data_IF_236070665082
#
_entry.id   IF_236070665082
#
_cell.length_a   1.000
_cell.length_b   1.000
_cell.length_c   1.000
_cell.angle_alpha   90.00
_cell.angle_beta   90.00
_cell.angle_gamma   90.00
#
_symmetry.space_group_name_H-M   'P 1'
#
loop_
_entity.id
_entity.type
_entity.pdbx_description
1 polymer ?
#
# COMPACT_ATOMS: atom_id res chain seq x y z
N UNK A 1 -5.71 24.35 -10.88
CA UNK A 1 -5.28 22.85 -10.00
C UNK A 1 -3.72 22.71 -10.81
N UNK A 2 -2.93 22.53 -9.50
CA UNK A 2 -1.36 22.06 -9.82
C UNK A 2 -1.44 20.26 -9.76
N UNK A 3 -1.27 19.58 -11.02
CA UNK A 3 -1.24 17.78 -10.97
C UNK A 3 0.20 17.60 -11.00
N UNK A 4 0.35 16.66 -10.01
CA UNK A 4 1.76 16.22 -9.46
C UNK A 4 2.94 17.19 -9.25
N UNK A 5 2.87 16.93 -8.11
CA UNK A 5 4.40 17.90 -7.35
C UNK A 5 5.15 16.91 -6.73
N UNK A 6 6.62 17.19 -7.07
CA UNK A 6 7.77 16.57 -6.62
C UNK A 6 8.39 17.84 -5.57
N UNK A 7 9.36 17.13 -4.39
CA UNK A 7 9.74 18.02 -3.11
C UNK A 7 10.34 19.03 -4.13
N UNK A 8 11.02 18.76 -5.06
CA UNK A 8 12.13 19.90 -5.39
C UNK A 8 10.77 21.08 -5.92
N UNK A 9 10.09 20.45 -6.35
CA UNK A 9 8.98 21.75 -7.22
C UNK A 9 8.31 22.59 -5.97
N UNK A 10 7.82 22.10 -4.70
CA UNK A 10 7.22 22.47 -3.76
C UNK A 10 8.30 23.51 -2.87
N UNK A 11 9.52 22.42 -3.14
CA UNK A 11 10.37 24.02 -2.50
C UNK A 11 10.92 25.06 -3.29
N UNK A 12 10.79 24.63 -4.58
CA UNK A 12 10.74 25.57 -5.72
C UNK A 12 10.18 27.24 -5.73
N UNK A 13 8.56 26.42 -5.69
CA UNK A 13 7.77 27.42 -5.79
C UNK A 13 7.33 28.48 -4.49
N UNK A 14 7.95 27.61 -2.99
CA UNK A 14 8.13 28.53 -1.61
C UNK A 14 8.99 29.16 -1.71
N UNK A 15 10.48 28.95 -3.04
CA UNK A 15 11.50 29.83 -2.98
C UNK A 15 10.99 30.38 -3.42
N UNK A 16 10.92 30.61 -4.79
CA UNK A 16 10.18 31.65 -6.03
C UNK A 16 9.28 32.51 -5.40
N UNK A 17 8.03 32.32 -4.17
CA UNK A 17 7.27 33.24 -3.46
C UNK A 17 7.74 34.14 -2.78
N UNK A 18 8.61 33.12 -1.84
CA UNK A 18 9.92 34.08 -0.83
C UNK A 18 10.83 35.08 -1.36
N UNK A 19 11.12 34.91 -2.65
CA UNK A 19 12.09 35.91 -3.28
C UNK A 19 11.16 36.77 -3.98
N UNK A 20 9.49 36.70 -4.76
CA UNK A 20 8.84 37.64 -4.86
C UNK A 20 8.35 38.69 -4.03
N UNK A 21 8.29 38.20 -2.60
CA UNK A 21 8.03 38.84 -1.84
C UNK A 21 9.42 39.56 -0.99
N UNK A 22 9.97 39.57 -1.59
CA UNK A 22 11.36 40.16 -1.36
C UNK A 22 12.33 39.40 0.09
N UNK A 23 11.48 38.42 0.62
CA UNK A 23 11.83 37.84 1.72
C UNK A 23 13.04 36.86 2.01
N UNK A 24 13.51 36.55 1.07
CA UNK A 24 14.61 35.91 0.47
C UNK A 24 16.19 36.86 -0.40
N UNK A 25 16.74 36.85 -0.10
CA UNK A 25 18.04 37.86 -0.45
C UNK A 25 18.48 39.52 -0.26
N UNK A 26 16.84 40.11 0.36
CA UNK A 26 17.51 41.11 0.90
C UNK A 26 18.70 40.83 2.29
N UNK A 27 19.47 42.05 2.80
CA UNK A 27 20.21 41.97 3.40
C UNK A 27 19.55 41.80 5.08
N UNK A 28 18.67 41.72 4.84
CA UNK A 28 17.71 42.09 6.82
C UNK A 28 17.72 40.55 7.44
N UNK A 29 18.31 40.23 8.24
CA UNK A 29 17.69 39.00 9.11
C UNK A 29 16.17 39.62 9.78
N UNK A 30 14.93 39.41 8.80
CA UNK A 30 14.05 39.38 9.45
C UNK A 30 13.53 38.77 10.56
N UNK A 31 14.01 38.48 11.82
CA UNK A 31 14.11 37.16 12.65
C UNK A 31 12.31 36.68 13.63
N UNK A 32 11.38 37.82 12.52
CA UNK A 32 10.28 37.49 13.05
C UNK A 32 9.23 37.13 12.04
N UNK A 33 9.36 37.12 11.21
CA UNK A 33 7.90 36.19 10.00
C UNK A 33 8.24 34.86 10.02
N UNK A 34 6.93 34.61 10.46
CA UNK A 34 6.29 33.14 10.46
C UNK A 34 6.51 31.96 9.59
N UNK A 35 7.11 31.94 8.45
CA UNK A 35 7.26 31.21 7.33
C UNK A 35 6.08 29.86 7.22
N UNK A 36 5.98 29.57 8.37
CA UNK A 36 4.24 28.41 8.84
C UNK A 36 3.34 29.33 7.83
N UNK A 37 3.23 30.47 7.89
CA UNK A 37 1.91 31.29 7.44
C UNK A 37 2.23 31.47 5.67
N UNK A 38 2.94 31.21 5.47
CA UNK A 38 2.37 31.03 3.90
C UNK A 38 2.66 29.62 3.46
N UNK A 39 2.87 28.92 3.93
CA UNK A 39 3.21 27.08 3.90
C UNK A 39 1.52 26.86 3.00
N UNK A 40 0.33 27.27 3.92
CA UNK A 40 -0.73 26.65 4.03
C UNK A 40 -1.65 27.10 2.22
N UNK A 41 -1.10 28.18 2.09
CA UNK A 41 -1.74 28.50 0.63
C UNK A 41 -0.61 28.01 -0.54
N UNK A 42 0.22 27.29 -0.37
CA UNK A 42 0.95 26.41 -1.40
C UNK A 42 0.57 24.69 -1.31
N UNK A 43 0.26 24.13 0.49
CA UNK A 43 -0.13 22.48 0.62
C UNK A 43 -1.44 22.57 0.52
N UNK A 44 -2.49 24.13 0.31
CA UNK A 44 -3.72 23.78 0.03
C UNK A 44 -4.25 23.35 -1.43
N UNK A 45 -2.79 23.52 -2.19
CA UNK A 45 -3.04 23.19 -3.52
C UNK A 45 -2.94 22.05 -4.20
N UNK A 46 -2.02 20.73 -3.30
CA UNK A 46 -1.13 20.16 -3.81
C UNK A 46 -2.48 18.71 -3.81
N UNK A 47 -3.02 18.59 -4.90
CA UNK A 47 -3.81 17.14 -5.31
C UNK A 47 -3.18 15.64 -5.31
N UNK A 48 -1.86 15.61 -5.62
CA UNK A 48 -1.18 14.95 -5.40
C UNK A 48 0.77 14.77 -5.56
N UNK A 49 1.08 13.74 -4.18
CA UNK A 49 2.47 14.43 -4.13
C UNK A 49 3.31 13.00 -4.19
N UNK A 50 4.60 12.84 -5.00
CA UNK A 50 5.14 11.84 -4.82
C UNK A 50 6.87 12.16 -4.14
N UNK A 51 7.00 11.58 -3.15
CA UNK A 51 8.30 11.56 -2.78
C UNK A 51 9.16 10.26 -2.45
N UNK A 52 10.43 9.85 -3.21
CA UNK A 52 10.94 9.37 -3.78
C UNK A 52 12.59 8.16 -3.45
N UNK A 53 12.96 8.53 -2.61
CA UNK A 53 14.17 8.44 -1.79
C UNK A 53 15.50 7.76 -2.58
N UNK A 54 15.01 7.82 -4.34
CA UNK A 54 16.29 7.35 -4.84
C UNK A 54 17.28 8.17 -5.86
N UNK A 55 16.71 9.73 -5.87
CA UNK A 55 18.15 10.48 -6.00
C UNK A 55 18.47 11.02 -4.63
N UNK A 56 17.53 11.28 -3.98
CA UNK A 56 18.08 11.42 -2.42
C UNK A 56 17.35 10.98 -1.14
N UNK A 57 18.16 10.21 -0.53
CA UNK A 57 17.99 9.23 0.51
C UNK A 57 17.83 10.13 1.91
N UNK A 58 17.14 9.80 3.19
CA UNK A 58 16.50 9.90 3.79
C UNK A 58 15.39 11.08 3.48
N UNK A 59 15.07 11.65 2.22
CA UNK A 59 14.14 12.96 1.99
C UNK A 59 12.77 12.66 2.20
N UNK A 60 12.35 11.66 2.46
CA UNK A 60 10.67 10.68 2.47
C UNK A 60 10.70 10.99 4.63
N UNK A 61 11.94 10.69 5.30
CA UNK A 61 11.59 10.87 6.41
C UNK A 61 11.99 12.68 6.96
N UNK A 62 12.01 12.94 6.27
CA UNK A 62 12.67 14.64 6.70
C UNK A 62 11.41 15.48 6.06
N UNK A 63 10.77 14.78 5.22
CA UNK A 63 9.52 15.37 4.65
C UNK A 63 8.70 15.08 5.18
N UNK A 64 8.10 13.88 6.39
CA UNK A 64 7.58 13.31 7.16
C UNK A 64 7.84 13.38 8.76
N UNK A 65 8.92 13.97 9.11
CA UNK A 65 9.64 14.70 10.11
C UNK A 65 8.97 15.99 10.27
N UNK A 66 9.17 17.16 9.17
CA UNK A 66 8.59 18.08 9.09
C UNK A 66 7.00 18.65 8.91
N UNK A 67 6.56 17.77 7.99
CA UNK A 67 4.74 17.38 7.78
C UNK A 67 4.54 16.67 8.68
N UNK A 68 4.67 16.40 9.83
CA UNK A 68 4.20 15.49 10.94
C UNK A 68 2.18 15.27 11.04
N UNK A 69 1.62 16.18 10.25
CA UNK A 69 0.43 16.24 10.15
C UNK A 69 0.20 16.32 8.43
N UNK A 70 -0.80 15.57 7.94
CA UNK A 70 -1.52 15.21 6.56
C UNK A 70 -2.97 16.23 6.69
N UNK A 71 -3.20 16.83 7.64
CA UNK A 71 -4.23 17.53 7.92
C UNK A 71 -4.10 18.64 7.27
N UNK A 72 -3.06 19.16 7.10
CA UNK A 72 -2.11 20.31 6.42
C UNK A 72 -3.01 20.56 4.98
N UNK A 73 -2.65 19.53 4.13
CA UNK A 73 -2.60 19.19 3.12
C UNK A 73 -4.35 18.80 2.82
N UNK A 74 -5.43 19.93 2.84
CA UNK A 74 -6.65 19.81 2.45
C UNK A 74 -7.30 18.99 1.36
N UNK A 75 -6.47 19.23 0.00
CA UNK A 75 -6.80 18.65 -1.16
C UNK A 75 -5.87 17.36 -1.75
N UNK A 76 -4.93 16.69 -0.65
CA UNK A 76 -4.42 16.10 -1.37
C UNK A 76 -5.50 14.34 -1.19
N UNK A 77 -5.14 13.85 -2.20
CA UNK A 77 -6.11 12.40 -2.69
C UNK A 77 -5.15 11.41 -3.52
N UNK A 78 -3.87 12.08 -3.94
CA UNK A 78 -3.00 10.67 -3.76
C UNK A 78 -1.27 10.92 -3.52
N UNK A 79 -0.81 9.92 -2.93
CA UNK A 79 0.16 9.68 -1.98
C UNK A 79 1.04 8.81 -2.69
N UNK A 80 2.06 9.08 -3.19
CA UNK A 80 3.44 8.14 -3.49
C UNK A 80 4.41 8.15 -2.56
N UNK A 81 4.42 7.11 -1.40
CA UNK A 81 6.32 7.36 -0.94
C UNK A 81 6.67 5.85 -1.35
N UNK A 82 7.82 6.23 -1.71
CA UNK A 82 9.12 5.17 -1.91
C UNK A 82 10.39 5.55 -1.13
N UNK A 83 10.42 4.31 -0.33
CA UNK A 83 11.68 4.06 0.52
C UNK A 83 12.64 3.46 0.33
N UNK A 84 13.94 3.68 0.51
CA UNK A 84 15.36 2.68 0.05
C UNK A 84 16.29 2.97 1.39
N UNK A 85 17.10 1.53 1.42
CA UNK A 85 17.75 1.32 2.03
C UNK A 85 18.24 1.56 3.67
N UNK A 86 17.91 2.33 3.97
CA UNK A 86 17.74 2.89 5.57
C UNK A 86 16.41 2.13 6.07
N UNK A 87 16.58 2.27 7.52
CA UNK A 87 15.75 1.41 8.63
C UNK A 87 14.33 3.00 9.04
N UNK A 88 13.80 2.44 7.63
CA UNK A 88 12.06 3.16 8.00
C UNK A 88 11.60 3.10 9.71
N UNK A 89 11.32 3.95 9.66
CA UNK A 89 10.50 4.12 10.88
C UNK A 89 8.70 4.70 10.79
N UNK A 90 8.47 3.26 10.90
CA UNK A 90 6.89 3.20 10.01
C UNK A 90 6.10 3.94 11.09
N UNK A 91 6.18 4.41 12.39
CA UNK A 91 5.71 5.23 13.54
C UNK A 91 5.92 6.42 12.90
N UNK A 92 6.25 6.99 12.41
CA UNK A 92 6.48 8.43 11.52
C UNK A 92 5.13 8.27 10.15
N UNK A 93 5.27 7.18 9.38
CA UNK A 93 4.31 7.10 8.43
C UNK A 93 3.22 6.98 9.12
N UNK A 94 3.00 6.00 9.92
CA UNK A 94 1.66 5.81 11.51
C UNK A 94 1.10 7.35 11.50
N UNK A 95 2.35 8.19 12.32
CA UNK A 95 1.84 9.47 12.76
C UNK A 95 1.44 10.25 11.67
N UNK A 96 1.87 10.52 10.32
CA UNK A 96 1.02 11.07 9.53
C UNK A 96 -0.05 11.01 9.20
N UNK A 97 0.03 10.00 8.95
CA UNK A 97 -1.75 9.41 8.61
C UNK A 97 -2.39 9.42 9.76
N UNK A 98 -2.09 9.54 11.02
CA UNK A 98 -2.85 9.24 12.21
C UNK A 98 -4.23 10.51 11.96
N UNK A 99 -3.07 11.97 11.56
CA UNK A 99 -3.65 13.42 11.18
C UNK A 99 -4.91 13.34 10.25
N UNK A 100 -4.95 12.43 9.18
CA UNK A 100 -5.56 12.13 8.43
C UNK A 100 -6.94 11.50 8.28
N UNK A 101 -8.04 11.88 9.34
CA UNK A 101 -9.57 11.21 8.98
C UNK A 101 -10.43 12.45 8.64
N UNK A 102 -9.94 13.78 8.12
CA UNK A 102 -10.38 14.49 7.15
C UNK A 102 -9.92 14.62 5.92
N UNK A 103 -8.24 14.21 5.54
CA UNK A 103 -7.59 14.21 4.45
C UNK A 103 -8.57 13.30 3.49
N UNK A 104 -8.16 13.92 2.18
CA UNK A 104 -9.12 12.60 1.61
C UNK A 104 -8.27 12.08 0.50
N UNK A 105 -7.20 11.12 0.84
CA UNK A 105 -6.50 10.02 0.25
C UNK A 105 -7.38 9.45 0.11
N UNK A 106 -7.37 9.15 -1.46
CA UNK A 106 -8.02 8.05 -2.72
C UNK A 106 -6.88 7.25 -2.51
N UNK A 107 -6.14 7.66 -3.37
CA UNK A 107 -4.79 6.42 -3.43
C UNK A 107 -3.53 6.94 -2.91
N UNK A 108 -3.36 5.33 -2.09
CA UNK A 108 -1.96 5.78 -1.66
C UNK A 108 -1.16 4.28 -1.99
N UNK A 109 0.36 4.55 -2.52
CA UNK A 109 0.75 3.85 -2.81
C UNK A 109 2.40 3.81 -2.08
N UNK A 110 3.07 2.83 -1.47
CA UNK A 110 4.26 2.72 -0.80
C UNK A 110 5.07 1.56 -1.26
N UNK A 111 6.45 2.09 -1.52
CA UNK A 111 7.02 1.40 -2.03
C UNK A 111 8.42 0.97 -1.02
N UNK A 112 8.84 0.28 -0.82
CA UNK A 112 9.86 -0.09 0.43
C UNK A 112 10.94 -0.98 0.19
N UNK A 113 12.12 -0.64 -0.19
CA UNK A 113 13.31 -1.61 -0.44
C UNK A 113 14.28 -1.54 0.77
N UNK A 114 13.98 -2.48 1.54
CA UNK A 114 14.53 -3.13 2.95
C UNK A 114 15.28 -4.39 2.45
N UNK A 115 16.81 -4.11 3.19
CA UNK A 115 17.55 -5.09 2.66
C UNK A 115 17.85 -6.09 4.03
N UNK A 116 17.37 -5.64 5.55
CA UNK A 116 17.88 -6.64 6.27
C UNK A 116 16.90 -6.12 7.48
N UNK A 117 16.13 -5.46 8.00
CA UNK A 117 15.47 -4.76 9.02
C UNK A 117 13.76 -5.59 9.20
N UNK A 118 13.64 -6.40 10.14
CA UNK A 118 12.62 -6.99 10.18
C UNK A 118 11.01 -6.18 11.19
N UNK A 119 10.97 -4.72 10.76
CA UNK A 119 10.24 -4.39 11.30
C UNK A 119 9.07 -4.67 11.11
N UNK A 120 7.68 -4.65 12.49
CA UNK A 120 6.87 -4.82 11.91
C UNK A 120 5.34 -3.73 12.05
N UNK A 121 4.96 -3.87 10.22
CA UNK A 121 4.42 -2.84 9.71
C UNK A 121 2.62 -2.57 10.28
N UNK A 122 2.26 -3.97 10.59
CA UNK A 122 1.01 -4.06 11.19
C UNK A 122 0.50 -2.91 12.01
N UNK A 123 0.73 -1.90 12.65
CA UNK A 123 0.44 -0.86 13.27
C UNK A 123 -0.04 0.15 12.02
N UNK A 124 0.71 0.63 11.35
CA UNK A 124 0.86 1.39 10.47
C UNK A 124 -0.23 0.74 9.10
N UNK A 125 -0.53 -0.21 9.02
CA UNK A 125 -1.42 -1.01 8.16
C UNK A 125 -2.47 -0.62 8.39
N UNK A 126 -2.79 -1.44 9.67
CA UNK A 126 -4.14 -1.20 10.34
C UNK A 126 -5.07 0.08 10.49
N UNK A 127 -3.91 1.18 10.31
CA UNK A 127 -4.29 2.61 10.42
C UNK A 127 -4.69 2.91 9.31
N UNK A 128 -3.83 2.37 7.83
CA UNK A 128 -4.21 3.13 6.41
C UNK A 128 -5.68 2.10 6.27
N UNK A 129 -5.54 1.00 6.51
CA UNK A 129 -6.79 0.22 5.96
C UNK A 129 -8.70 0.68 6.52
N UNK A 130 -8.36 1.91 8.03
CA UNK A 130 -9.65 2.78 8.01
C UNK A 130 -9.23 3.73 7.81
N UNK A 131 -8.35 3.95 6.96
CA UNK A 131 -8.47 6.18 5.88
C UNK A 131 -10.21 5.42 4.80
N UNK A 132 -10.84 6.39 5.17
CA UNK A 132 -12.49 6.51 4.90
C UNK A 132 -12.11 6.87 3.73
N UNK A 133 -11.19 7.72 2.87
CA UNK A 133 -11.57 8.04 1.82
C UNK A 133 -11.34 7.20 0.78
N UNK A 134 -10.12 6.07 1.43
CA UNK A 134 -9.18 5.29 0.96
C UNK A 134 -9.67 4.15 0.15
N UNK A 135 -9.87 4.36 -1.75
CA UNK A 135 -9.52 3.26 -2.81
C UNK A 135 -9.11 2.48 -3.02
N UNK A 136 -7.55 2.88 -3.14
CA UNK A 136 -6.66 2.74 -3.96
C UNK A 136 -5.30 2.46 -2.90
N UNK A 137 -4.97 1.00 -2.98
CA UNK A 137 -3.55 1.31 -1.70
C UNK A 137 -3.28 0.00 -2.68
N UNK A 138 -1.92 0.70 -3.01
CA UNK A 138 -0.30 -0.33 -3.12
C UNK A 138 0.90 -0.25 -2.13
N UNK A 139 1.02 -1.77 -2.01
CA UNK A 139 2.31 -1.76 -0.49
C UNK A 139 2.91 -2.90 -0.97
N UNK A 140 4.08 -2.20 -1.77
CA UNK A 140 5.43 -3.14 -2.61
C UNK A 140 6.46 -3.19 -1.80
N UNK A 141 6.72 -4.26 -0.87
CA UNK A 141 8.19 -4.10 0.13
C UNK A 141 8.65 -5.44 0.07
N UNK A 142 10.14 -5.35 -0.64
CA UNK A 142 10.82 -6.47 -0.46
C UNK A 142 10.71 -7.94 1.16
N UNK A 143 10.82 -7.48 1.80
CA UNK A 143 10.98 -8.33 2.97
C UNK A 143 9.57 -7.99 4.21
N UNK A 144 8.55 -7.14 4.04
CA UNK A 144 7.23 -7.55 5.34
C UNK A 144 6.56 -8.20 5.94
N UNK A 145 6.70 -8.62 6.68
CA UNK A 145 5.76 -9.30 7.64
C UNK A 145 4.21 -8.68 7.84
N UNK A 146 2.96 -9.00 7.43
CA UNK A 146 2.26 -8.27 8.04
C UNK A 146 1.20 -9.40 8.94
N UNK A 147 0.57 -9.14 9.74
CA UNK A 147 -0.24 -9.87 10.24
C UNK A 147 -1.40 -9.71 10.15
N UNK A 148 -1.76 -10.55 8.65
CA UNK A 148 -3.33 -10.55 8.69
C UNK A 148 -4.46 -10.46 9.28
N UNK A 149 -4.41 -11.98 10.20
CA UNK A 149 -5.68 -11.66 11.32
C UNK A 149 -5.86 -10.46 12.30
N UNK A 150 -5.12 -9.66 12.22
CA UNK A 150 -5.32 -8.28 12.76
C UNK A 150 -6.32 -7.60 12.14
N UNK A 151 -5.79 -7.36 10.88
CA UNK A 151 -6.52 -6.55 9.97
C UNK A 151 -7.80 -7.11 9.65
N UNK A 152 -8.47 -8.11 9.52
CA UNK A 152 -9.76 -8.63 9.80
C UNK A 152 -10.22 -8.56 10.53
N UNK A 153 -10.34 -7.79 11.14
CA UNK A 153 -11.32 -6.93 12.27
C UNK A 153 -11.94 -5.95 11.71
N UNK A 154 -11.03 -5.01 11.07
CA UNK A 154 -10.94 -3.81 9.97
C UNK A 154 -12.13 -3.90 8.77
N UNK A 155 -13.17 -2.58 8.41
CA UNK A 155 -14.03 -2.73 7.33
C UNK A 155 -12.89 -1.86 6.76
N UNK A 156 -13.02 -2.04 5.55
CA UNK A 156 -11.89 -0.79 4.39
C UNK A 156 -13.18 -0.77 3.25
N UNK A 157 -12.71 0.67 2.79
CA UNK A 157 -12.97 1.32 1.79
C UNK A 157 -12.80 1.16 0.22
N UNK A 158 -11.23 0.25 0.60
CA UNK A 158 -10.42 -0.09 -0.33
C UNK A 158 -11.41 -1.01 -1.78
N UNK A 159 -11.09 -0.38 -2.59
CA UNK A 159 -11.75 -1.17 -3.99
C UNK A 159 -10.68 -1.64 -4.93
N UNK A 160 -9.07 -1.55 -4.75
CA UNK A 160 -8.10 -1.79 -5.81
C UNK A 160 -7.46 -1.60 -4.93
N UNK A 161 -6.27 -3.50 -4.86
CA UNK A 161 -5.32 -3.52 -3.56
C UNK A 161 -4.27 -4.19 -4.47
N UNK A 162 -3.25 -3.77 -4.59
CA UNK A 162 -1.83 -4.28 -4.81
C UNK A 162 -0.91 -4.97 -3.68
N UNK A 163 -0.48 -5.90 -3.76
CA UNK A 163 0.76 -6.38 -2.38
C UNK A 163 1.42 -7.04 -3.45
N UNK A 164 2.79 -6.61 -3.15
CA UNK A 164 4.30 -7.13 -3.07
C UNK A 164 5.21 -7.60 -2.53
N UNK A 165 6.00 -8.37 -2.70
CA UNK A 165 7.37 -8.44 -1.70
C UNK A 165 7.01 -8.78 -0.21
N UNK A 166 5.64 -8.75 0.28
CA UNK A 166 5.22 -9.17 1.18
C UNK A 166 4.56 -10.22 1.91
N UNK A 167 5.30 -10.96 2.58
CA UNK A 167 4.53 -12.18 3.00
C UNK A 167 3.64 -12.87 3.36
N UNK A 168 2.48 -13.17 2.39
CA UNK A 168 1.43 -13.29 2.77
C UNK A 168 0.91 -14.72 2.04
N UNK A 169 0.44 -15.41 2.82
CA UNK A 169 0.53 -16.85 2.88
C UNK A 169 -0.64 -17.16 1.74
N UNK A 170 -1.17 -18.41 1.33
CA UNK A 170 -2.75 -18.45 0.44
C UNK A 170 -3.82 -18.58 1.19
N UNK A 171 -3.95 -18.88 2.85
CA UNK A 171 -4.30 -18.67 3.85
C UNK A 171 -4.77 -17.33 4.31
N UNK A 172 -3.65 -16.03 4.05
CA UNK A 172 -3.69 -14.68 4.43
C UNK A 172 -5.29 -14.46 3.64
N UNK A 173 -5.57 -14.73 2.28
CA UNK A 173 -6.20 -14.29 1.04
C UNK A 173 -7.38 -14.04 2.17
N UNK A 174 -7.90 -14.90 2.99
CA UNK A 174 -9.45 -15.05 3.71
C UNK A 174 -9.49 -13.24 4.79
N UNK A 175 -8.33 -12.43 5.20
CA UNK A 175 -8.21 -11.70 6.26
C UNK A 175 -8.43 -10.81 5.11
N UNK A 176 -7.94 -10.35 4.44
CA UNK A 176 -7.91 -9.51 2.93
C UNK A 176 -9.08 -9.34 3.17
N UNK A 177 -9.82 -10.56 2.30
CA UNK A 177 -11.35 -10.20 1.76
C UNK A 177 -12.64 -9.94 3.07
N UNK A 178 -11.80 -10.59 4.43
CA UNK A 178 -13.03 -10.00 5.25
C UNK A 178 -12.81 -8.57 5.89
N UNK A 179 -11.28 -7.88 5.10
CA UNK A 179 -10.87 -6.82 5.97
C UNK A 179 -11.47 -5.98 4.60
N UNK A 180 -11.53 -5.77 3.27
CA UNK A 180 -12.12 -5.15 2.40
C UNK A 180 -12.92 -6.07 1.69
N UNK A 181 -14.33 -5.58 2.13
CA UNK A 181 -15.53 -6.51 1.72
C UNK A 181 -15.98 -5.40 0.22
N UNK A 182 -15.36 -4.14 -0.49
CA UNK A 182 -15.65 -3.47 -1.40
C UNK A 182 -14.34 -3.97 -2.22
N UNK A 183 -13.73 -4.74 -2.28
CA UNK A 183 -12.61 -5.28 -3.07
C UNK A 183 -13.27 -5.25 -4.76
N UNK A 184 -12.58 -4.49 -5.74
CA UNK A 184 -12.61 -5.14 -6.75
C UNK A 184 -11.52 -5.62 -7.80
N UNK A 185 -10.64 -5.10 -7.42
CA UNK A 185 -9.34 -6.09 -7.95
C UNK A 185 -8.51 -5.78 -7.17
N UNK A 186 -7.78 -7.43 -7.74
CA UNK A 186 -7.04 -7.88 -5.73
C UNK A 186 -5.52 -8.16 -7.27
N UNK A 187 -4.45 -7.31 -6.80
CA UNK A 187 -3.35 -7.94 -7.28
C UNK A 187 -2.17 -8.29 -6.02
N UNK A 188 -1.81 -10.02 -6.23
CA UNK A 188 -1.18 -9.99 -4.97
C UNK A 188 -0.57 -10.91 -4.84
N UNK A 189 1.20 -10.95 -4.51
CA UNK A 189 2.36 -12.05 -4.05
C UNK A 189 1.84 -12.92 -3.30
N UNK A 190 1.80 -14.10 -3.47
CA UNK A 190 1.69 -15.01 -2.64
C UNK A 190 3.15 -15.59 -2.54
N UNK A 191 3.84 -15.07 -0.69
CA UNK A 191 5.49 -16.05 -0.80
C UNK A 191 5.00 -17.37 0.17
N UNK A 192 5.85 -18.54 -0.68
CA UNK A 192 5.99 -19.38 -0.19
C UNK A 192 6.94 -19.34 1.10
N UNK A 193 6.10 -19.92 1.88
CA UNK A 193 7.22 -20.75 3.58
C UNK A 193 7.92 -22.10 2.53
N UNK A 194 8.71 -22.20 2.34
CA UNK A 194 9.74 -23.76 3.27
C UNK A 194 9.23 -23.38 4.53
N UNK A 195 8.43 -24.12 4.61
CA UNK A 195 8.07 -24.21 6.65
C UNK A 195 9.50 -25.50 6.34
N UNK A 196 10.13 -25.08 7.18
CA UNK A 196 10.61 -26.13 8.03
C UNK A 196 10.77 -26.92 9.26
N UNK A 197 9.57 -25.96 9.99
CA UNK A 197 8.81 -27.08 10.55
C UNK A 197 7.72 -27.84 10.26
N UNK A 198 7.83 -28.81 10.36
CA UNK A 198 7.56 -30.04 9.29
C UNK A 198 6.10 -30.63 10.55
N UNK A 199 5.48 -29.47 10.95
CA UNK A 199 3.94 -29.71 11.80
C UNK A 199 2.99 -30.03 10.55
N UNK A 200 2.43 -30.29 10.11
CA UNK A 200 1.07 -30.75 9.63
C UNK A 200 -0.09 -29.59 9.95
N UNK A 201 -0.25 -28.56 9.88
CA UNK A 201 -1.21 -27.96 10.37
C UNK A 201 -2.30 -28.61 9.86
N UNK A 202 -3.57 -29.24 11.05
CA UNK A 202 -4.75 -29.51 10.98
C UNK A 202 -5.46 -28.35 9.74
N UNK A 203 -5.56 -28.03 8.68
CA UNK A 203 -6.41 -27.13 7.50
C UNK A 203 -7.80 -27.52 8.10
N UNK A 204 -8.67 -26.52 9.34
CA UNK A 204 -10.01 -26.75 9.09
C UNK A 204 -10.31 -25.83 8.36
N UNK A 205 -11.53 -26.70 7.82
CA UNK A 205 -12.21 -26.17 6.22
C UNK A 205 -12.59 -24.56 7.14
N UNK A 206 -12.28 -23.47 6.74
CA UNK A 206 -12.46 -22.14 6.85
C UNK A 206 -13.14 -21.97 6.41
N UNK A 207 -14.50 -21.19 6.50
CA UNK A 207 -15.25 -20.60 5.36
C UNK A 207 -14.44 -19.65 4.99
N UNK A 208 -14.44 -19.24 3.47
CA UNK A 208 -13.83 -18.60 2.61
C UNK A 208 -15.12 -17.57 2.93
N UNK A 209 -14.58 -16.38 2.77
CA UNK A 209 -15.50 -15.20 2.84
C UNK A 209 -15.74 -14.96 1.19
N UNK A 210 -16.95 -15.10 0.74
CA UNK A 210 -17.36 -15.02 -0.53
C UNK A 210 -17.51 -12.94 -0.78
N UNK A 211 -16.91 -13.06 -2.50
CA UNK A 211 -16.61 -11.40 -3.10
C UNK A 211 -17.37 -11.52 -4.40
N UNK A 212 -18.72 -11.40 -3.67
CA UNK A 212 -19.86 -11.12 -5.17
C UNK A 212 -19.54 -9.87 -6.01
N UNK A 213 -18.18 -9.04 -5.98
CA UNK A 213 -17.99 -7.92 -6.40
C UNK A 213 -16.47 -7.81 -6.92
N UNK A 214 -16.12 -8.76 -6.31
CA UNK A 214 -14.24 -8.81 -7.19
C UNK A 214 -14.23 -9.48 -9.11
N UNK A 215 -13.61 -8.74 -9.64
CA UNK A 215 -13.70 -8.48 -11.28
C UNK A 215 -12.64 -9.07 -11.68
N UNK A 216 -11.36 -8.38 -11.23
CA UNK A 216 -9.95 -8.48 -11.61
C UNK A 216 -9.35 -9.57 -10.49
N UNK A 217 -8.03 -10.37 -10.69
CA UNK A 217 -7.66 -10.99 -9.48
C UNK A 217 -6.22 -11.84 -10.50
N UNK A 218 -4.97 -10.86 -9.72
CA UNK A 218 -3.57 -11.45 -10.82
C UNK A 218 -3.03 -11.46 -9.48
N UNK A 219 -2.61 -13.18 -9.09
CA UNK A 219 -1.97 -14.22 -8.69
C UNK A 219 -0.35 -14.58 -8.33
N UNK A 220 0.31 -13.78 -8.04
CA UNK A 220 1.79 -14.01 -8.39
C UNK A 220 2.29 -15.22 -7.35
N UNK A 221 2.76 -16.08 -7.74
CA UNK A 221 3.64 -17.06 -6.58
C UNK A 221 4.82 -16.92 -6.90
N UNK A 222 5.44 -16.67 -5.14
CA UNK A 222 7.27 -16.43 -5.52
C UNK A 222 7.54 -17.62 -4.73
N UNK A 223 8.21 -18.30 -5.49
CA UNK A 223 8.88 -19.76 -5.28
C UNK A 223 7.99 -20.59 -5.02
N UNK A 224 8.03 -21.95 -4.15
CA UNK A 224 7.88 -23.23 -4.88
C UNK A 224 6.61 -23.12 -3.92
N UNK A 225 5.19 -22.81 -4.16
CA UNK A 225 4.16 -22.31 -3.34
C UNK A 225 3.57 -23.97 -2.86
N UNK A 226 2.83 -24.08 -2.39
CA UNK A 226 2.50 -25.37 -1.35
C UNK A 226 0.90 -25.15 -1.60
N UNK A 227 0.36 -24.13 -2.66
CA UNK A 227 -1.04 -24.01 -2.85
C UNK A 227 -1.23 -24.91 -3.57
N UNK A 228 -2.36 -26.42 -3.38
CA UNK A 228 -3.06 -27.23 -4.28
C UNK A 228 -3.92 -26.70 -4.93
N UNK A 229 -4.60 -27.33 -5.76
CA UNK A 229 -5.21 -27.11 -7.25
C UNK A 229 -6.87 -26.64 -6.71
N UNK A 230 -7.24 -27.88 -5.43
CA UNK A 230 -8.51 -27.87 -4.73
C UNK A 230 -8.04 -26.47 -4.16
N UNK A 231 -7.10 -25.69 -3.56
CA UNK A 231 -7.38 -24.57 -2.70
C UNK A 231 -7.92 -23.63 -3.24
N UNK A 232 -7.29 -23.31 -4.71
CA UNK A 232 -7.97 -22.42 -5.58
C UNK A 232 -8.37 -22.42 -6.42
N UNK A 233 -9.44 -24.16 -6.59
CA UNK A 233 -10.64 -23.87 -6.59
C UNK A 233 -11.42 -23.08 -5.73
N UNK A 234 -11.69 -24.09 -4.53
CA UNK A 234 -12.69 -23.25 -3.52
C UNK A 234 -12.46 -21.54 -3.62
N UNK A 235 -11.34 -21.42 -3.41
CA UNK A 235 -11.02 -19.78 -3.64
C UNK A 235 -11.71 -19.13 -5.20
N UNK A 236 -11.37 -19.59 -6.22
CA UNK A 236 -12.41 -18.99 -6.96
C UNK A 236 -13.96 -19.63 -7.44
N UNK A 237 -14.41 -20.50 -6.66
CA UNK A 237 -15.46 -20.16 -6.27
C UNK A 237 -16.17 -19.72 -5.42
N UNK A 238 -15.39 -18.53 -5.05
CA UNK A 238 -15.91 -17.88 -3.89
C UNK A 238 -16.26 -16.43 -4.50
N UNK A 239 -16.07 -16.22 -6.51
CA UNK A 239 -16.03 -15.21 -6.76
C UNK A 239 -16.34 -15.25 -8.31
N UNK A 240 -18.03 -14.75 -7.74
CA UNK A 240 -18.80 -15.33 -8.75
C UNK A 240 -19.29 -14.37 -9.82
N UNK A 241 -18.11 -13.07 -9.80
CA UNK A 241 -17.95 -12.25 -10.75
C UNK A 241 -17.00 -11.67 -11.35
N UNK A 242 -15.98 -12.88 -11.39
CA UNK A 242 -14.75 -12.73 -12.17
C UNK A 242 -14.63 -12.90 -12.99
N UNK A 243 -14.17 -12.03 -13.71
CA UNK A 243 -14.13 -11.38 -15.34
C UNK A 243 -12.64 -11.83 -15.98
N UNK A 244 -11.29 -11.46 -14.89
CA UNK A 244 -10.24 -11.30 -15.38
C UNK A 244 -8.97 -12.23 -14.02
N UNK A 245 -8.39 -12.85 -14.98
CA UNK A 245 -7.58 -14.04 -13.89
C UNK A 245 -6.56 -13.76 -14.96
N UNK A 246 -5.31 -13.33 -13.35
CA UNK A 246 -3.57 -13.79 -13.98
C UNK A 246 -3.30 -14.05 -13.24
N UNK A 247 -2.38 -15.20 -13.84
CA UNK A 247 -1.88 -16.28 -12.43
C UNK A 247 0.16 -16.00 -13.30
N UNK A 248 1.00 -15.90 -12.30
CA UNK A 248 2.24 -15.46 -12.70
C UNK A 248 2.78 -16.29 -11.60
N UNK A 249 3.42 -17.57 -12.27
CA UNK A 249 3.67 -19.06 -11.20
C UNK A 249 5.21 -18.96 -12.31
N UNK A 250 5.91 -19.86 -11.49
CA UNK A 250 7.34 -20.51 -12.05
C UNK A 250 6.68 -21.45 -12.46
N UNK A 251 7.83 -22.21 -13.73
CA UNK A 251 7.06 -23.39 -14.45
C UNK A 251 6.81 -24.45 -13.82
N UNK A 252 7.36 -24.85 -12.45
CA UNK A 252 7.50 -26.03 -10.95
C UNK A 252 6.06 -26.72 -11.03
N UNK A 253 5.35 -25.28 -11.19
CA UNK A 253 4.05 -25.75 -10.80
C UNK A 253 3.19 -25.71 -12.33
N UNK A 254 3.22 -25.36 -13.20
CA UNK A 254 2.38 -25.66 -14.39
C UNK A 254 2.18 -27.14 -14.80
N UNK A 255 1.22 -27.93 -13.61
CA UNK A 255 0.68 -28.99 -14.91
C UNK A 255 -0.92 -28.84 -15.25
N UNK A 256 -0.27 -28.41 -17.01
CA UNK A 256 -1.36 -27.92 -18.07
C UNK A 256 -2.38 -28.57 -17.86
N UNK A 257 -2.58 -30.07 -17.75
CA UNK A 257 -4.06 -30.55 -17.71
C UNK A 257 -4.63 -30.59 -15.74
N UNK A 258 -4.38 -30.07 -15.01
CA UNK A 258 -4.26 -29.08 -13.55
C UNK A 258 -5.48 -27.92 -14.04
N UNK A 259 -5.04 -27.10 -14.41
CA UNK A 259 -4.59 -25.84 -14.58
C UNK A 259 -5.58 -25.68 -15.53
N UNK A 260 -6.28 -26.68 -16.83
CA UNK A 260 -6.81 -26.89 -17.77
C UNK A 260 -8.34 -26.89 -16.92
N UNK A 261 -8.22 -27.93 -16.17
CA UNK A 261 -9.35 -28.98 -15.63
C UNK A 261 -9.92 -27.66 -14.37
N UNK A 262 -8.74 -26.68 -13.30
CA UNK A 262 -9.25 -26.00 -12.56
C UNK A 262 -9.78 -24.76 -13.32
N UNK A 263 -9.62 -24.23 -14.96
CA UNK A 263 -10.18 -22.97 -15.46
C UNK A 263 -11.81 -23.58 -16.03
N UNK A 264 -12.22 -25.18 -16.52
CA UNK A 264 -13.44 -25.70 -16.80
C UNK A 264 -14.12 -26.06 -15.66
N UNK A 265 -13.96 -25.65 -14.19
CA UNK A 265 -14.35 -26.26 -13.29
C UNK A 265 -15.35 -25.24 -12.37
N UNK A 266 -14.14 -24.12 -12.58
CA UNK A 266 -13.74 -23.33 -11.22
C UNK A 266 -14.10 -21.67 -11.54
N UNK A 267 -14.09 -21.44 -13.03
CA UNK A 267 -14.67 -19.79 -13.59
C UNK A 267 -15.86 -19.96 -14.48
N UNK A 268 -16.84 -19.01 -13.69
CA UNK A 268 -18.41 -18.91 -14.02
C UNK A 268 -18.61 -18.40 -15.40
#
# INVERSE_FOLDING_TARGET
MISGMHMGEIVRLIILDLVQQELLFHGHRDTHRDYKSLLPAYIDKIEELAISEQDTPGQVYAFLSFFRLFVLFIYLRILYLHFNEEALDWKIVENALYSSPQTKIDTLSIKESIKENRLSVGNATARIFRLKSLQKFSLLSDFTRMNWSNLAKISSNIEHLTISGIHCEFEDLQYIFRCVPCLKDLDVEIASRVSFFGEKAKRSKQNIAVMPILRAFVLCFAGNSLVTMDMLTEYLNSMPVLTYLEIKAHSELLDVNAWKMLLETSLP
#
